data_IF_453080848175
#
_entry.id   IF_453080848175
#
_cell.length_a   1.000
_cell.length_b   1.000
_cell.length_c   1.000
_cell.angle_alpha   90.00
_cell.angle_beta   90.00
_cell.angle_gamma   90.00
#
_symmetry.space_group_name_H-M   'P 1'
#
loop_
_entity.id
_entity.type
_entity.pdbx_description
1 polymer ?
#
# COMPACT_ATOMS: atom_id res chain seq x y z
N UNK A 1 47.43 5.76 45.84
CA UNK A 1 46.02 5.64 45.85
C UNK A 1 46.21 5.25 44.54
N UNK A 2 45.91 3.96 43.93
CA UNK A 2 46.69 2.83 43.03
C UNK A 2 44.96 2.74 41.79
N UNK A 3 45.43 3.31 40.68
CA UNK A 3 44.93 2.71 39.42
C UNK A 3 44.61 1.55 39.24
N UNK A 4 43.39 1.04 39.01
CA UNK A 4 43.00 -0.25 38.14
C UNK A 4 42.53 -0.02 37.05
N UNK A 5 43.33 -0.62 36.44
CA UNK A 5 43.71 -1.20 34.84
C UNK A 5 42.89 -2.26 34.72
N UNK A 6 41.32 -2.37 33.89
CA UNK A 6 40.88 -3.37 33.63
C UNK A 6 41.24 -3.70 31.83
N UNK A 7 41.72 -4.85 31.65
CA UNK A 7 42.14 -5.41 30.07
C UNK A 7 40.45 -5.37 29.81
N UNK A 8 40.31 -5.07 28.57
CA UNK A 8 39.59 -5.29 27.57
C UNK A 8 39.72 -6.53 26.18
N UNK A 9 39.39 -7.73 26.94
CA UNK A 9 39.76 -8.71 26.26
C UNK A 9 38.97 -8.71 24.82
N UNK A 10 39.61 -8.68 23.44
CA UNK A 10 39.06 -8.38 22.09
C UNK A 10 38.77 -10.08 22.18
N UNK A 11 37.44 -10.48 21.79
CA UNK A 11 36.46 -11.54 21.34
C UNK A 11 36.37 -11.70 19.81
N UNK A 12 37.21 -12.07 19.04
CA UNK A 12 37.42 -11.77 17.53
C UNK A 12 36.36 -12.97 17.22
N UNK A 13 35.08 -12.93 16.87
CA UNK A 13 33.61 -14.14 16.59
C UNK A 13 33.57 -14.10 15.05
N UNK A 14 34.35 -15.11 14.87
CA UNK A 14 34.55 -15.18 13.09
C UNK A 14 32.71 -16.26 12.66
N UNK A 15 32.07 -15.60 12.39
CA UNK A 15 30.46 -16.72 12.32
C UNK A 15 30.41 -16.57 10.83
N UNK A 16 30.34 -17.81 10.17
CA UNK A 16 30.11 -17.92 8.90
C UNK A 16 28.52 -17.60 8.98
N UNK A 17 27.85 -17.03 8.33
CA UNK A 17 26.18 -17.22 8.34
C UNK A 17 25.72 -18.11 6.91
N UNK A 18 25.82 -19.21 7.61
CA UNK A 18 24.98 -20.05 6.21
C UNK A 18 23.09 -19.58 6.43
N UNK A 19 23.34 -19.04 5.29
CA UNK A 19 21.94 -19.01 4.80
C UNK A 19 21.00 -19.91 4.19
N UNK A 20 20.47 -21.06 4.68
CA UNK A 20 19.71 -22.21 4.67
C UNK A 20 18.47 -21.39 3.91
N UNK A 21 18.62 -22.12 2.57
CA UNK A 21 17.33 -22.03 1.82
C UNK A 21 16.24 -22.85 1.83
N UNK A 22 15.11 -22.55 3.16
CA UNK A 22 13.80 -22.81 2.99
C UNK A 22 12.87 -22.81 1.41
N UNK A 23 12.96 -23.93 0.86
CA UNK A 23 11.68 -24.08 -0.29
C UNK A 23 10.53 -24.08 0.76
N UNK A 24 9.81 -23.25 0.93
CA UNK A 24 8.21 -23.59 1.64
C UNK A 24 7.64 -23.59 -0.09
N UNK A 25 7.07 -24.76 0.24
CA UNK A 25 5.64 -24.94 -0.74
C UNK A 25 4.34 -23.95 -0.93
N UNK A 26 4.20 -22.98 -0.95
CA UNK A 26 3.25 -22.29 -0.74
C UNK A 26 1.84 -22.62 -1.45
N UNK A 27 1.22 -23.38 -0.72
CA UNK A 27 -0.27 -23.18 -1.52
C UNK A 27 -1.13 -21.86 -1.81
N UNK A 28 -1.57 -21.68 -3.03
CA UNK A 28 -2.06 -19.95 -3.28
C UNK A 28 -3.42 -20.67 -2.82
N UNK A 29 -3.80 -19.63 -2.05
CA UNK A 29 -5.59 -19.84 -1.48
C UNK A 29 -5.92 -18.04 -1.68
N UNK A 30 -6.49 -18.10 -3.19
CA UNK A 30 -6.89 -16.37 -3.78
C UNK A 30 -8.28 -16.55 -3.31
N UNK A 31 -8.55 -16.59 -1.96
CA UNK A 31 -10.10 -16.03 -1.43
C UNK A 31 -10.32 -14.68 -1.32
N UNK A 32 -9.45 -13.76 -1.18
CA UNK A 32 -9.91 -12.59 -1.20
C UNK A 32 -10.04 -11.95 -2.59
N UNK A 33 -9.76 -11.53 -3.12
CA UNK A 33 -10.53 -11.48 -4.87
C UNK A 33 -12.03 -11.79 -5.20
N UNK A 34 -12.34 -12.68 -4.25
CA UNK A 34 -13.63 -13.18 -4.91
C UNK A 34 -15.17 -12.35 -4.73
N UNK A 35 -14.80 -11.47 -3.63
CA UNK A 35 -15.80 -11.20 -3.01
C UNK A 35 -15.70 -9.60 -3.80
N UNK A 36 -14.78 -9.10 -4.44
CA UNK A 36 -15.11 -7.76 -5.18
C UNK A 36 -14.98 -8.18 -6.47
N UNK A 37 -15.16 -9.28 -7.05
CA UNK A 37 -15.66 -9.85 -8.52
C UNK A 37 -17.34 -9.69 -8.42
N UNK A 38 -17.89 -10.70 -7.07
CA UNK A 38 -18.95 -10.71 -7.48
C UNK A 38 -20.41 -9.39 -7.43
N UNK A 39 -19.91 -8.19 -7.54
CA UNK A 39 -20.60 -7.12 -6.98
C UNK A 39 -20.70 -5.85 -7.96
N UNK A 40 -19.56 -6.49 -9.12
CA UNK A 40 -19.68 -5.76 -10.32
C UNK A 40 -20.57 -5.89 -11.50
N UNK A 41 -20.72 -7.77 -11.33
CA UNK A 41 -21.61 -8.26 -12.65
C UNK A 41 -22.55 -8.28 -13.33
N UNK A 42 -23.53 -7.03 -13.42
CA UNK A 42 -24.50 -6.81 -14.63
C UNK A 42 -24.92 -6.14 -15.28
N UNK A 43 -24.81 -5.78 -16.27
CA UNK A 43 -25.51 -5.75 -17.90
C UNK A 43 -24.56 -5.81 -18.94
N UNK A 44 -25.53 -6.26 -20.14
CA UNK A 44 -25.89 -6.31 -21.51
C UNK A 44 -24.39 -6.39 -22.34
N UNK A 45 -24.73 -6.95 -23.49
CA UNK A 45 -23.71 -7.24 -24.43
C UNK A 45 -23.83 -5.85 -25.24
N UNK A 46 -22.70 -5.36 -25.95
CA UNK A 46 -22.53 -4.35 -27.31
C UNK A 46 -21.68 -4.96 -28.35
N UNK A 47 -22.00 -5.44 -29.66
CA UNK A 47 -21.35 -5.97 -31.02
C UNK A 47 -20.24 -4.61 -31.66
N UNK A 48 -19.39 -4.47 -32.07
CA UNK A 48 -18.80 -3.93 -33.41
C UNK A 48 -17.62 -4.69 -34.07
N UNK A 49 -17.79 -4.35 -34.99
CA UNK A 49 -16.95 -4.40 -36.34
C UNK A 49 -15.45 -4.15 -36.19
N UNK A 50 -15.29 -4.65 -36.57
CA UNK A 50 -13.06 -4.97 -37.26
C UNK A 50 -12.84 -3.25 -38.14
N UNK A 51 -11.73 -2.18 -37.57
CA UNK A 51 -11.28 -2.03 -38.20
C UNK A 51 -9.83 -1.78 -37.88
N UNK A 52 -8.38 -2.04 -38.70
CA UNK A 52 -7.32 -1.82 -38.04
C UNK A 52 -6.54 -0.84 -38.25
N UNK A 53 -6.54 -0.09 -36.86
CA UNK A 53 -5.66 1.04 -36.79
C UNK A 53 -4.97 1.05 -35.37
N UNK A 54 -4.18 1.81 -35.49
CA UNK A 54 -2.61 1.33 -34.35
C UNK A 54 -3.31 1.75 -33.21
N UNK A 55 -2.96 1.02 -32.05
CA UNK A 55 -3.71 1.09 -31.29
C UNK A 55 -3.35 2.17 -30.17
N UNK A 56 -4.93 2.84 -30.25
CA UNK A 56 -5.07 3.89 -29.54
C UNK A 56 -5.42 3.99 -28.00
N UNK A 57 -4.69 3.72 -26.83
CA UNK A 57 -5.25 3.67 -25.65
C UNK A 57 -5.98 3.97 -25.13
N UNK A 58 -7.43 3.43 -25.50
CA UNK A 58 -8.19 4.05 -24.70
C UNK A 58 -8.03 3.27 -22.91
N UNK A 59 -7.89 4.80 -22.35
CA UNK A 59 -8.09 4.47 -20.74
C UNK A 59 -9.05 3.76 -20.14
N UNK A 60 -9.96 3.65 -20.70
CA UNK A 60 -11.30 3.22 -19.97
C UNK A 60 -11.44 1.58 -20.37
N UNK A 61 -10.68 1.07 -21.26
CA UNK A 61 -11.35 -0.17 -21.63
C UNK A 61 -9.20 -0.78 -21.44
N UNK A 62 -8.75 -0.27 -21.80
CA UNK A 62 -7.00 -0.51 -21.65
C UNK A 62 -6.05 0.15 -20.31
N UNK A 63 -6.42 -0.89 -19.43
CA UNK A 63 -4.92 -0.83 -18.39
C UNK A 63 -4.11 -0.97 -19.57
N UNK A 64 -3.08 -0.12 -19.21
CA UNK A 64 -1.45 -0.28 -19.64
C UNK A 64 -1.08 -1.78 -19.18
N UNK A 65 -1.32 -2.58 -20.32
CA UNK A 65 -1.00 -3.94 -19.60
C UNK A 65 0.52 -4.47 -19.38
N UNK A 66 1.21 -4.72 -18.65
CA UNK A 66 2.78 -5.15 -17.94
C UNK A 66 2.54 -6.68 -18.47
N UNK A 67 3.72 -7.29 -19.26
CA UNK A 67 3.39 -8.59 -20.02
C UNK A 67 3.96 -9.33 -18.70
N UNK A 68 2.96 -9.83 -18.05
CA UNK A 68 3.00 -11.18 -17.67
C UNK A 68 3.46 -11.24 -16.24
N UNK A 69 4.19 -12.56 -15.48
CA UNK A 69 4.38 -12.74 -14.51
C UNK A 69 6.11 -12.59 -14.39
N UNK A 70 6.70 -12.19 -15.20
CA UNK A 70 7.97 -11.74 -15.43
C UNK A 70 8.17 -10.58 -15.32
N UNK A 71 7.43 -9.71 -15.69
CA UNK A 71 7.58 -7.95 -15.12
C UNK A 71 7.45 -7.89 -13.48
N UNK A 72 6.84 -8.69 -12.92
CA UNK A 72 6.89 -8.75 -11.42
C UNK A 72 8.28 -8.81 -10.82
N UNK A 73 9.15 -9.79 -11.43
CA UNK A 73 10.27 -9.67 -10.97
C UNK A 73 11.76 -8.84 -11.10
N UNK A 74 11.18 -7.94 -12.25
CA UNK A 74 12.45 -6.96 -12.64
C UNK A 74 12.08 -5.40 -12.27
N UNK A 75 13.37 -4.59 -11.39
CA UNK A 75 12.55 -3.65 -10.78
C UNK A 75 12.24 -3.08 -11.55
N UNK A 76 11.22 -2.47 -10.72
CA UNK A 76 10.07 -1.34 -11.46
C UNK A 76 10.71 -0.51 -12.66
N UNK A 77 11.77 0.42 -11.87
CA UNK A 77 12.53 1.32 -12.95
C UNK A 77 12.74 0.80 -14.56
N UNK A 78 13.26 -0.60 -13.75
CA UNK A 78 13.92 -1.07 -15.50
C UNK A 78 12.93 -1.85 -15.96
N UNK A 79 11.32 -1.79 -15.76
CA UNK A 79 10.73 -2.52 -16.24
C UNK A 79 10.09 -0.57 -17.18
N UNK A 80 9.44 -0.29 -16.49
CA UNK A 80 9.43 1.35 -16.95
C UNK A 80 10.25 2.02 -18.08
N UNK A 81 11.22 1.65 -18.43
CA UNK A 81 12.20 1.81 -19.41
C UNK A 81 11.51 1.39 -20.55
N UNK A 82 10.69 0.44 -20.24
CA UNK A 82 10.24 -0.22 -21.87
C UNK A 82 8.76 0.08 -22.03
N UNK A 83 8.54 1.09 -21.49
CA UNK A 83 6.33 1.88 -21.61
C UNK A 83 7.08 2.85 -20.96
N UNK A 84 7.65 3.77 -22.38
CA UNK A 84 7.79 5.31 -22.64
C UNK A 84 6.98 6.09 -22.32
N UNK A 85 6.56 7.00 -21.71
CA UNK A 85 5.23 7.83 -21.16
C UNK A 85 4.17 7.03 -20.67
N UNK A 86 4.95 6.65 -20.04
CA UNK A 86 3.19 5.45 -19.21
C UNK A 86 4.12 5.48 -17.57
N UNK A 87 2.78 5.81 -16.58
CA UNK A 87 2.64 5.67 -15.87
C UNK A 87 2.89 3.89 -15.17
N UNK A 88 3.85 3.62 -13.98
CA UNK A 88 3.60 2.35 -13.54
C UNK A 88 2.59 1.51 -12.77
N UNK A 89 1.80 3.06 -12.55
CA UNK A 89 -0.09 2.44 -11.85
C UNK A 89 -0.65 2.03 -13.41
N UNK A 90 0.01 2.56 -14.66
CA UNK A 90 -0.95 1.63 -15.92
C UNK A 90 -0.32 1.48 -16.35
N UNK A 91 1.24 0.49 -15.85
CA UNK A 91 1.72 -0.41 -16.55
C UNK A 91 0.99 -1.80 -15.81
N UNK A 92 1.42 -1.71 -14.30
CA UNK A 92 0.60 -2.37 -13.11
C UNK A 92 -0.65 -2.69 -13.00
N UNK A 93 -1.42 -1.72 -13.55
CA UNK A 93 -3.10 -1.60 -13.42
C UNK A 93 -3.81 -3.12 -13.56
N UNK A 94 -2.89 -4.14 -14.14
CA UNK A 94 -4.10 -5.22 -14.32
C UNK A 94 -3.94 -6.33 -13.39
N UNK A 95 -2.87 -6.18 -11.49
CA UNK A 95 -3.10 -6.49 -10.80
C UNK A 95 -4.41 -6.19 -9.90
N UNK A 96 -4.93 -5.40 -10.08
CA UNK A 96 -5.90 -5.35 -9.52
C UNK A 96 -6.85 -3.98 -9.17
N UNK A 97 -8.19 -3.90 -9.14
CA UNK A 97 -8.87 -2.71 -8.88
C UNK A 97 -7.71 -1.31 -8.18
N UNK A 98 -7.46 -1.84 -7.25
CA UNK A 98 -6.63 -0.91 -6.55
C UNK A 98 -5.25 -0.18 -7.31
N UNK A 99 -4.59 -1.01 -8.48
CA UNK A 99 -3.54 -0.58 -8.98
C UNK A 99 -4.42 0.32 -10.22
N UNK A 100 -5.49 -0.15 -10.83
CA UNK A 100 -6.08 0.35 -12.11
C UNK A 100 -6.93 1.62 -11.65
N UNK A 101 -7.73 1.84 -10.80
CA UNK A 101 -8.45 2.96 -10.37
C UNK A 101 -7.28 4.00 -9.74
N UNK A 102 -6.42 3.68 -9.51
CA UNK A 102 -5.29 4.98 -9.25
C UNK A 102 -4.88 5.55 -10.38
N UNK A 103 -4.53 4.37 -11.51
CA UNK A 103 -3.75 4.93 -12.52
C UNK A 103 -5.19 5.92 -13.30
N UNK A 104 -6.39 5.55 -13.34
CA UNK A 104 -7.12 6.11 -13.52
C UNK A 104 -7.57 7.43 -13.16
N UNK A 105 -7.48 7.55 -11.35
CA UNK A 105 -7.55 9.26 -10.55
C UNK A 105 -5.79 9.62 -11.07
N UNK A 106 -4.63 9.25 -11.27
CA UNK A 106 -3.83 9.68 -11.20
C UNK A 106 -3.81 10.69 -12.81
N UNK A 107 -4.29 9.99 -13.46
CA UNK A 107 -4.37 10.65 -14.97
C UNK A 107 -4.95 11.65 -15.60
N UNK A 108 -6.40 11.90 -14.10
CA UNK A 108 -7.25 12.91 -14.69
C UNK A 108 -7.36 13.81 -13.25
N UNK A 109 -5.94 13.64 -12.52
CA UNK A 109 -5.87 14.54 -11.20
C UNK A 109 -6.63 14.19 -10.35
N UNK A 110 -7.84 13.68 -10.21
CA UNK A 110 -8.93 13.44 -8.86
C UNK A 110 -8.74 12.20 -8.90
N UNK A 111 -8.60 12.02 -7.42
CA UNK A 111 -8.85 10.97 -6.26
C UNK A 111 -10.04 10.82 -5.50
N UNK A 112 -11.17 11.80 -5.69
CA UNK A 112 -12.01 11.39 -5.14
C UNK A 112 -13.08 10.42 -6.18
N UNK A 113 -12.99 10.39 -6.86
CA UNK A 113 -13.15 9.09 -7.36
C UNK A 113 -12.95 7.48 -6.71
N UNK A 114 -11.30 7.56 -6.86
CA UNK A 114 -10.78 6.31 -6.33
C UNK A 114 -11.37 6.17 -5.07
N UNK A 115 -11.19 6.89 -4.13
CA UNK A 115 -11.28 6.90 -2.41
C UNK A 115 -13.09 6.68 -2.43
N UNK A 116 -13.76 6.89 -3.78
CA UNK A 116 -15.09 6.40 -3.54
C UNK A 116 -15.66 4.73 -3.66
N UNK A 117 -14.49 4.22 -4.12
CA UNK A 117 -14.75 2.85 -4.73
C UNK A 117 -14.96 2.02 -3.63
N UNK A 118 -13.89 2.62 -2.89
CA UNK A 118 -13.90 1.74 -1.05
C UNK A 118 -15.51 1.95 -0.36
N UNK A 119 -15.66 3.54 -0.43
CA UNK A 119 -16.72 3.77 0.60
C UNK A 119 -17.50 2.68 1.08
N UNK A 120 -18.39 1.75 -0.06
CA UNK A 120 -19.54 0.98 0.08
C UNK A 120 -19.07 -0.29 0.79
N UNK A 121 -17.69 -0.84 0.72
CA UNK A 121 -16.83 -2.12 1.58
C UNK A 121 -16.52 -1.54 3.19
N UNK A 122 -16.05 -0.20 2.86
CA UNK A 122 -15.85 0.12 4.21
C UNK A 122 -17.01 0.32 5.45
N UNK A 123 -18.28 0.97 4.36
CA UNK A 123 -19.51 0.75 4.90
C UNK A 123 -20.01 -0.41 5.87
N UNK A 124 -19.98 -1.16 4.89
CA UNK A 124 -20.03 -2.62 5.39
C UNK A 124 -19.48 -3.03 6.42
N UNK A 125 -17.54 -3.11 6.22
CA UNK A 125 -17.14 -3.93 7.74
C UNK A 125 -17.10 -2.49 8.90
N UNK A 126 -17.16 -1.84 8.57
CA UNK A 126 -17.22 -0.80 10.11
C UNK A 126 -18.48 -0.86 10.87
N UNK A 127 -19.66 -0.48 10.11
CA UNK A 127 -21.02 -0.64 10.42
C UNK A 127 -21.36 -2.23 11.19
N UNK A 128 -20.72 -3.00 10.66
CA UNK A 128 -21.35 -4.23 11.07
C UNK A 128 -20.96 -4.79 12.44
N UNK A 129 -21.63 -5.52 13.48
CA UNK A 129 -21.82 -6.17 14.15
C UNK A 129 -20.53 -6.82 14.94
N UNK A 130 -19.30 -6.80 13.92
CA UNK A 130 -17.95 -7.63 14.12
C UNK A 130 -16.91 -6.40 14.02
N UNK A 131 -17.66 -5.34 14.16
CA UNK A 131 -16.78 -3.86 13.82
C UNK A 131 -16.10 -3.40 15.38
N UNK A 132 -15.99 -4.12 16.26
CA UNK A 132 -15.41 -3.66 17.79
C UNK A 132 -13.91 -3.15 17.98
N UNK A 133 -13.28 -2.93 18.86
CA UNK A 133 -12.35 -2.28 19.14
C UNK A 133 -11.26 -2.93 19.45
N UNK A 134 -10.24 -3.14 18.40
CA UNK A 134 -8.71 -3.70 18.63
C UNK A 134 -7.66 -3.34 18.84
N UNK A 135 -6.63 -2.94 20.07
CA UNK A 135 -5.46 -1.98 19.87
C UNK A 135 -4.58 -2.62 19.26
N UNK A 136 -3.33 -2.60 18.56
CA UNK A 136 -2.40 -2.79 18.05
C UNK A 136 -0.73 -1.69 18.89
N UNK A 137 0.10 -2.20 19.27
CA UNK A 137 1.10 -1.42 20.02
C UNK A 137 2.40 -1.61 19.09
N UNK A 138 2.91 -0.70 19.24
CA UNK A 138 3.53 -0.08 17.33
C UNK A 138 4.70 -0.98 18.09
N UNK A 139 6.08 -1.08 17.60
CA UNK A 139 7.34 -0.84 17.86
C UNK A 139 8.10 0.44 19.35
N UNK A 140 7.42 1.74 18.73
CA UNK A 140 7.60 2.99 19.63
C UNK A 140 6.98 3.08 20.89
N UNK A 141 5.83 1.91 20.66
CA UNK A 141 5.15 1.78 22.53
C UNK A 141 3.92 2.12 22.02
N UNK A 142 3.78 3.21 20.76
CA UNK A 142 2.64 3.85 20.45
C UNK A 142 1.37 2.85 20.29
N UNK A 143 0.51 3.02 21.05
CA UNK A 143 -1.09 2.32 20.71
C UNK A 143 -1.93 3.25 19.64
N UNK A 144 -2.42 2.28 18.98
CA UNK A 144 -3.45 2.23 17.57
C UNK A 144 -4.78 1.36 17.88
N UNK A 145 -5.64 2.37 18.23
CA UNK A 145 -7.31 1.33 18.26
C UNK A 145 -7.84 1.47 16.96
N UNK A 146 -8.50 0.27 16.19
CA UNK A 146 -8.53 0.05 15.14
C UNK A 146 -10.34 -0.37 15.00
N UNK A 147 -11.18 -0.59 14.46
CA UNK A 147 -12.20 -0.99 14.56
C UNK A 147 -12.15 -2.04 13.14
N UNK A 148 -11.50 -1.51 12.20
CA UNK A 148 -11.58 -2.53 10.92
C UNK A 148 -10.60 -3.96 11.39
N UNK A 149 -11.66 -5.00 11.27
CA UNK A 149 -10.81 -6.40 11.81
C UNK A 149 -10.84 -7.05 9.99
N UNK A 150 -11.10 -6.59 9.02
CA UNK A 150 -11.08 -7.01 7.34
C UNK A 150 -9.87 -6.84 6.86
N UNK A 151 -9.36 -4.98 7.14
CA UNK A 151 -7.95 -4.27 6.44
C UNK A 151 -7.81 -3.59 8.03
N UNK A 152 -7.02 -3.92 8.91
CA UNK A 152 -6.63 -3.54 9.80
C UNK A 152 -4.98 -2.84 9.45
N UNK A 153 -4.31 -4.07 8.44
CA UNK A 153 -2.92 -3.23 8.07
C UNK A 153 -2.96 -1.87 7.36
N UNK A 154 -4.15 -1.65 6.49
CA UNK A 154 -4.32 -0.70 5.88
C UNK A 154 -4.41 0.66 7.47
N UNK A 155 -5.29 0.44 8.42
CA UNK A 155 -5.17 1.35 9.34
C UNK A 155 -3.89 1.50 9.99
N UNK A 156 -3.24 0.86 9.83
CA UNK A 156 -1.52 1.12 10.78
C UNK A 156 -1.24 1.33 9.99
N UNK A 157 -0.74 0.88 8.28
CA UNK A 157 -0.05 1.72 7.14
C UNK A 157 -0.09 3.19 7.07
N UNK A 158 -1.34 3.63 7.16
CA UNK A 158 -1.58 5.38 7.28
C UNK A 158 -1.25 5.97 8.67
N UNK A 159 -1.38 4.99 9.88
CA UNK A 159 -0.65 5.40 11.25
C UNK A 159 0.65 5.55 11.28
N UNK A 160 1.14 4.39 11.14
CA UNK A 160 2.52 4.77 10.67
C UNK A 160 3.56 5.70 9.86
N UNK A 161 2.70 6.28 9.27
CA UNK A 161 3.33 6.84 7.85
C UNK A 161 2.54 8.37 8.33
N UNK A 162 1.88 8.64 9.56
CA UNK A 162 1.50 9.80 10.15
C UNK A 162 0.57 10.54 9.42
N UNK A 163 0.18 9.48 8.20
CA UNK A 163 -0.83 10.34 7.27
C UNK A 163 -2.17 10.48 7.98
N UNK A 164 -2.84 10.79 9.46
CA UNK A 164 -3.64 10.60 9.82
C UNK A 164 -3.84 12.62 10.59
N UNK A 165 -2.75 12.81 10.70
CA UNK A 165 -2.33 14.05 11.14
C UNK A 165 -2.28 15.09 9.97
N UNK A 166 -2.92 14.76 8.98
CA UNK A 166 -2.76 15.63 7.54
C UNK A 166 -3.74 15.89 7.41
N UNK A 167 -4.22 17.20 6.75
CA UNK A 167 -5.36 18.18 6.87
C UNK A 167 -6.37 17.48 5.58
N UNK A 168 -6.79 16.62 5.55
CA UNK A 168 -7.99 15.96 5.46
C UNK A 168 -8.34 16.24 4.11
N UNK A 169 -9.12 17.68 3.78
CA UNK A 169 -9.80 18.33 2.96
C UNK A 169 -8.70 18.56 1.76
N UNK A 170 -7.86 18.85 1.80
CA UNK A 170 -6.69 19.26 1.24
C UNK A 170 -6.40 18.16 0.66
N UNK A 171 -6.17 17.25 1.04
CA UNK A 171 -5.69 15.81 0.18
C UNK A 171 -6.52 15.57 -0.39
N UNK A 172 -7.83 15.37 -0.26
CA UNK A 172 -8.97 14.96 -1.27
C UNK A 172 -9.44 16.16 -2.34
N UNK A 173 -9.37 17.51 -2.26
CA UNK A 173 -9.82 18.59 -2.85
C UNK A 173 -8.73 19.40 -3.65
N UNK A 174 -7.36 19.08 -3.38
CA UNK A 174 -6.36 19.89 -3.86
C UNK A 174 -5.47 18.23 -4.57
N UNK A 175 -5.64 18.11 -5.62
CA UNK A 175 -4.56 16.93 -6.05
C UNK A 175 -2.89 17.57 -6.25
N UNK A 176 -2.77 19.00 -6.18
CA UNK A 176 -1.36 19.39 -6.51
C UNK A 176 -0.78 19.06 -4.91
N UNK A 177 -1.60 19.51 -4.35
CA UNK A 177 -1.19 19.51 -2.54
C UNK A 177 -1.04 18.17 -1.77
N UNK A 178 -2.09 17.22 -2.57
CA UNK A 178 -1.53 15.71 -2.55
C UNK A 178 -0.41 14.97 -3.54
N UNK A 179 0.09 15.21 -4.33
CA UNK A 179 1.28 15.04 -5.43
C UNK A 179 3.12 15.79 -4.41
N UNK A 180 2.42 16.79 -4.00
CA UNK A 180 3.62 17.65 -2.83
C UNK A 180 3.26 16.44 -1.87
N UNK A 181 2.85 16.13 -0.99
CA UNK A 181 2.70 15.29 0.41
C UNK A 181 2.88 13.65 -0.15
N UNK A 182 2.58 13.00 -1.25
CA UNK A 182 3.20 12.10 -2.28
C UNK A 182 5.06 11.79 -2.29
N UNK A 183 5.31 13.32 -2.97
CA UNK A 183 6.59 13.42 -3.11
C UNK A 183 7.57 13.09 -2.09
N UNK A 184 7.17 13.90 -1.32
CA UNK A 184 7.83 14.36 0.28
C UNK A 184 8.18 12.90 1.15
N UNK A 185 6.42 12.06 0.99
CA UNK A 185 6.66 10.37 1.42
C UNK A 185 7.73 9.90 0.85
N UNK A 186 7.51 9.75 -0.73
CA UNK A 186 8.66 9.19 -1.72
C UNK A 186 9.97 9.68 -1.41
N UNK A 187 10.33 9.80 -1.35
CA UNK A 187 11.71 10.84 -0.60
C UNK A 187 12.29 10.04 0.15
N UNK A 188 11.36 10.27 1.36
CA UNK A 188 11.23 9.89 2.86
C UNK A 188 11.87 8.49 2.67
N UNK A 189 11.47 7.76 1.76
CA UNK A 189 11.21 6.07 1.44
C UNK A 189 12.43 5.71 0.85
N UNK A 190 12.87 6.60 -0.20
CA UNK A 190 13.97 6.84 -1.38
C UNK A 190 15.52 6.45 0.27
N UNK A 191 15.57 7.50 0.76
CA UNK A 191 16.42 7.94 2.26
C UNK A 191 17.11 6.85 3.17
N UNK A 192 15.53 5.61 3.23
CA UNK A 192 15.72 4.98 4.52
C UNK A 192 15.73 3.70 3.90
N UNK A 193 15.32 3.10 2.28
CA UNK A 193 15.59 2.14 2.54
C UNK A 193 16.66 2.25 1.25
N UNK A 194 17.75 1.03 1.77
CA UNK A 194 19.16 0.77 1.31
C UNK A 194 18.63 0.15 -0.22
N UNK A 195 17.93 -0.29 -0.36
CA UNK A 195 17.79 -1.08 -1.81
C UNK A 195 16.32 -0.57 -2.71
N UNK A 196 15.60 0.80 -2.54
CA UNK A 196 14.56 1.45 -3.21
C UNK A 196 14.55 0.62 -4.41
N UNK A 197 15.80 1.49 -4.99
CA UNK A 197 15.87 1.48 -6.69
C UNK A 197 15.81 -0.14 -7.24
N UNK A 198 15.96 -0.73 -6.61
CA UNK A 198 15.59 -2.75 -7.12
C UNK A 198 14.52 -3.78 -6.25
N UNK A 199 13.83 -2.47 -6.13
CA UNK A 199 12.64 -3.01 -5.77
C UNK A 199 11.92 -3.01 -7.32
N UNK A 200 10.65 -4.43 -6.76
CA UNK A 200 9.68 -4.99 -7.72
C UNK A 200 8.80 -5.11 -6.95
N UNK A 201 7.47 -5.30 -8.20
CA UNK A 201 6.33 -5.56 -7.50
C UNK A 201 6.15 -7.15 -6.73
N UNK A 202 7.06 -8.48 -7.42
CA UNK A 202 7.18 -9.02 -6.51
C UNK A 202 7.80 -8.93 -4.89
N UNK A 203 8.64 -8.09 -4.41
CA UNK A 203 9.43 -7.50 -3.45
C UNK A 203 7.57 -6.71 -2.59
N UNK A 204 6.77 -6.59 -3.65
CA UNK A 204 5.65 -6.11 -2.34
C UNK A 204 5.19 -7.35 -2.17
N UNK A 205 4.47 -8.05 -3.11
CA UNK A 205 3.96 -9.49 -3.14
C UNK A 205 4.23 -10.01 -2.09
N UNK A 206 6.20 -10.64 -1.45
CA UNK A 206 6.28 -11.17 -0.42
C UNK A 206 5.93 -10.51 0.24
N UNK A 207 6.39 -9.42 0.72
CA UNK A 207 6.18 -8.26 1.89
C UNK A 207 4.69 -8.08 2.30
N UNK A 208 3.74 -8.44 1.63
CA UNK A 208 1.88 -8.33 1.83
C UNK A 208 1.73 -9.41 2.30
N UNK A 209 1.91 -10.81 1.73
CA UNK A 209 1.79 -12.17 2.03
C UNK A 209 2.23 -12.37 3.52
N UNK A 210 3.37 -11.70 3.77
CA UNK A 210 4.07 -12.48 5.50
C UNK A 210 3.14 -11.58 6.20
N UNK A 211 2.74 -10.40 6.33
CA UNK A 211 2.10 -8.93 6.63
C UNK A 211 1.12 -9.82 6.98
N UNK A 212 -0.28 -10.10 5.95
CA UNK A 212 -1.54 -10.61 6.23
C UNK A 212 -0.89 -11.49 7.20
N UNK A 213 -0.19 -12.52 6.93
CA UNK A 213 -0.27 -14.29 7.44
C UNK A 213 -0.02 -14.06 9.11
N UNK A 214 1.15 -12.59 9.15
CA UNK A 214 1.28 -12.56 11.10
C UNK A 214 0.16 -11.86 11.37
N UNK A 215 -0.39 -10.84 11.07
CA UNK A 215 -1.04 -9.39 11.56
C UNK A 215 -2.25 -10.13 12.62
N UNK A 216 -3.11 -11.46 12.09
CA UNK A 216 -4.69 -11.62 12.92
C UNK A 216 -4.31 -11.42 14.11
N UNK A 217 -3.17 -12.14 14.85
CA UNK A 217 -2.96 -12.67 15.80
C UNK A 217 -1.91 -12.04 16.86
N UNK A 218 -1.24 -10.34 16.30
CA UNK A 218 -0.79 -9.96 16.81
C UNK A 218 -1.46 -8.24 17.80
N UNK A 219 -1.15 -8.43 18.62
CA UNK A 219 -1.08 -7.34 19.55
C UNK A 219 -0.31 -6.30 19.47
N UNK A 220 1.10 -6.74 19.85
CA UNK A 220 2.27 -6.18 19.54
C UNK A 220 3.06 -6.19 18.54
N UNK A 221 3.10 -5.21 17.45
CA UNK A 221 3.54 -5.49 16.06
C UNK A 221 5.31 -5.25 16.12
N UNK A 222 5.73 -6.39 14.98
CA UNK A 222 7.26 -6.35 15.52
C UNK A 222 7.91 -4.97 14.16
N UNK A 223 8.82 -4.92 14.49
CA UNK A 223 9.75 -3.98 13.74
C UNK A 223 9.46 -4.23 11.82
N UNK A 224 9.62 -6.10 12.01
CA UNK A 224 9.91 -6.32 10.59
C UNK A 224 8.60 -6.14 9.86
N UNK A 225 6.94 -6.16 10.32
CA UNK A 225 6.35 -5.59 9.87
C UNK A 225 5.86 -4.11 9.25
N UNK A 226 6.37 -3.24 9.99
CA UNK A 226 6.75 -2.33 9.90
C UNK A 226 7.46 -1.66 8.82
N UNK A 227 8.94 -2.29 8.67
CA UNK A 227 9.51 -2.18 7.47
C UNK A 227 8.63 -3.06 6.56
N UNK A 228 8.16 -4.12 6.28
CA UNK A 228 7.17 -4.38 5.09
C UNK A 228 6.46 -3.44 4.43
N UNK A 229 5.83 -2.68 5.25
CA UNK A 229 4.91 -1.70 5.03
C UNK A 229 6.06 -0.64 4.36
N UNK A 230 6.66 -0.16 4.43
CA UNK A 230 7.71 0.86 4.21
C UNK A 230 7.94 0.17 2.30
N UNK A 231 8.60 -1.01 2.55
CA UNK A 231 8.91 -1.85 1.17
C UNK A 231 7.24 -1.38 0.41
N UNK A 232 6.30 -1.78 0.60
CA UNK A 232 4.90 -1.84 0.13
C UNK A 232 5.03 -0.09 -0.48
N UNK A 233 4.99 0.56 0.53
CA UNK A 233 4.82 1.96 0.45
C UNK A 233 5.89 2.64 -0.94
N UNK A 234 7.13 2.06 -0.92
CA UNK A 234 8.44 2.61 -1.92
C UNK A 234 8.33 1.82 -2.96
N UNK A 235 7.79 0.54 -3.20
CA UNK A 235 7.00 0.13 -4.22
C UNK A 235 6.04 0.87 -5.23
N UNK A 236 4.76 1.23 -4.84
CA UNK A 236 3.79 2.20 -5.01
C UNK A 236 4.42 3.23 -5.54
N UNK A 237 5.56 4.47 -4.77
CA UNK A 237 6.44 5.46 -4.66
C UNK A 237 7.27 5.17 -6.31
N UNK A 238 7.63 4.33 -6.83
CA UNK A 238 7.67 3.84 -7.58
C UNK A 238 7.37 3.80 -9.03
N UNK A 239 5.87 3.17 -9.10
CA UNK A 239 4.55 3.13 -9.64
C UNK A 239 4.84 4.23 -10.13
N UNK A 240 4.94 5.21 -9.17
CA UNK A 240 4.81 7.03 -9.42
C UNK A 240 5.81 7.64 -10.16
N UNK A 241 6.64 7.37 -10.11
CA UNK A 241 7.95 8.44 -10.50
C UNK A 241 8.77 9.24 -9.37
N UNK A 242 8.45 8.67 -7.94
CA UNK A 242 8.74 9.35 -6.72
C UNK A 242 7.05 9.91 -6.09
N UNK A 243 6.22 9.48 -7.28
CA UNK A 243 4.99 10.77 -6.83
C UNK A 243 3.48 9.44 -6.61
N UNK A 244 3.74 7.86 -6.46
CA UNK A 244 3.31 7.08 -6.09
C UNK A 244 2.16 7.19 -4.96
N UNK A 245 2.56 7.48 -3.81
CA UNK A 245 1.55 7.31 -2.81
C UNK A 245 0.26 8.06 -2.44
N UNK A 246 -0.04 8.67 -3.84
CA UNK A 246 -1.32 10.05 -3.85
C UNK A 246 -2.42 9.16 -3.33
N UNK A 247 -2.79 8.06 -3.86
CA UNK A 247 -3.80 6.79 -4.25
C UNK A 247 -4.28 6.87 -2.35
N UNK A 248 -2.98 6.24 -1.73
CA UNK A 248 -2.70 5.57 -0.69
C UNK A 248 -3.32 7.13 0.62
N UNK A 249 -2.69 7.67 0.25
CA UNK A 249 -2.53 9.21 1.05
C UNK A 249 -4.41 9.72 1.01
N UNK A 250 -5.05 9.66 0.14
CA UNK A 250 -6.09 10.06 -0.67
C UNK A 250 -7.13 9.13 0.38
N UNK A 251 -6.80 7.57 0.39
CA UNK A 251 -7.72 6.75 0.58
C UNK A 251 -8.03 6.56 2.66
N UNK A 252 -6.63 6.62 3.20
CA UNK A 252 -6.24 6.99 4.39
C UNK A 252 -7.11 8.39 4.83
N UNK A 253 -7.01 9.55 4.22
CA UNK A 253 -7.93 10.65 4.47
C UNK A 253 -9.09 10.22 4.08
N UNK A 254 -9.90 9.90 3.35
CA UNK A 254 -11.65 9.19 3.35
C UNK A 254 -11.89 7.96 4.12
N UNK A 255 -11.25 7.06 4.55
CA UNK A 255 -11.17 5.99 5.69
C UNK A 255 -11.55 6.41 6.90
N UNK A 256 -11.00 7.08 7.50
CA UNK A 256 -10.37 7.67 8.57
C UNK A 256 -9.31 8.79 9.47
N UNK A 257 -9.74 9.22 10.30
CA UNK A 257 -9.07 9.88 11.62
C UNK A 257 -8.40 9.70 12.82
N UNK A 258 -7.57 10.33 13.21
CA UNK A 258 -7.15 9.99 14.85
C UNK A 258 -7.77 10.75 15.65
N UNK A 259 -8.46 9.84 16.46
CA UNK A 259 -9.31 10.90 17.53
C UNK A 259 -8.08 11.46 18.70
N UNK A 260 -8.69 12.28 19.62
CA UNK A 260 -8.06 12.25 20.79
C UNK A 260 -7.84 11.51 22.21
N UNK A 261 -8.78 10.48 21.50
CA UNK A 261 -7.87 9.42 22.46
C UNK A 261 -6.91 8.24 22.14
N UNK A 262 -6.36 8.31 20.52
CA UNK A 262 -5.99 7.34 20.01
C UNK A 262 -6.46 6.26 19.17
N UNK A 263 -7.75 6.67 19.45
CA UNK A 263 -8.45 5.61 18.36
C UNK A 263 -8.60 6.09 17.11
N UNK A 264 -8.60 5.47 16.30
CA UNK A 264 -9.06 5.51 14.68
C UNK A 264 -11.27 5.88 15.19
N UNK A 265 -11.32 7.23 14.55
CA UNK A 265 -12.63 7.04 14.38
C UNK A 265 -12.79 7.05 12.11
N UNK A 266 -14.31 6.40 11.98
CA UNK A 266 -14.38 6.31 10.55
C UNK A 266 -15.15 7.47 9.93
N UNK A 267 -14.78 7.88 8.90
CA UNK A 267 -15.71 8.33 8.07
C UNK A 267 -16.59 7.79 7.12
N UNK A 268 -17.19 6.30 7.23
CA UNK A 268 -18.23 5.58 7.38
C UNK A 268 -19.13 5.43 8.29
N UNK A 269 -18.81 5.92 9.49
CA UNK A 269 -19.34 6.21 10.42
C UNK A 269 -19.56 7.14 11.21
N UNK A 270 -19.45 8.27 10.15
CA UNK A 270 -19.42 9.86 10.41
C UNK A 270 -18.62 10.38 11.93
N UNK A 271 -17.40 9.19 12.27
CA UNK A 271 -16.93 9.56 13.71
C UNK A 271 -16.08 10.84 13.04
N UNK A 272 -15.56 11.18 11.99
CA UNK A 272 -14.45 12.15 11.39
C UNK A 272 -14.94 13.09 11.01
N UNK A 273 -14.60 14.36 10.93
CA UNK A 273 -14.90 15.88 10.00
C UNK A 273 -15.00 15.38 8.78
N UNK A 274 -16.24 16.38 7.93
CA UNK A 274 -16.26 16.32 6.64
C UNK A 274 -15.22 16.18 5.90
N UNK A 275 -14.76 15.67 4.47
CA UNK A 275 -13.82 16.08 3.69
C UNK A 275 -14.37 16.29 2.15
#
# INVERSE_FOLDING_TARGET
>A
MGHVLIPISLLLFNGIVAIAAVESACVEDSSGSFLLQKAAARRAPTVVKNKTEEPQVQPEKGVCVARDDIDKTIPIEDVLKQYPGQDGWCVYGSFGPWARECAVARQKGDVLAFSKVYSPIYSYILTGPNATQKTYRMPSGQPLTTRDHYFPLDDVYCFINGWYDLDRQKLINNYTYLEQVSEAYCQSLEATLPYYHRLSMKSMDVEAGLDEWSFNHLTNLPQSVITGMKVHGAVKCLLGGGKGAVCDLANCARRACLLADGSLGYDARGECPPV
#
